data_IF_193228883888
#
_entry.id   IF_193228883888
#
_cell.length_a   1.000
_cell.length_b   1.000
_cell.length_c   1.000
_cell.angle_alpha   90.00
_cell.angle_beta   90.00
_cell.angle_gamma   90.00
#
_symmetry.space_group_name_H-M   'P 1'
#
loop_
_entity.id
_entity.type
_entity.pdbx_description
1 polymer ?
#
# COMPACT_ATOMS: atom_id res chain seq x y z
N UNK A 1 -10.51 23.65 -21.10
CA UNK A 1 -12.12 22.52 -21.33
C UNK A 1 -10.84 21.70 -22.02
N UNK A 2 -11.40 20.27 -21.95
CA UNK A 2 -10.89 19.04 -22.55
C UNK A 2 -10.88 18.67 -24.13
N UNK A 3 -9.93 18.57 -24.59
CA UNK A 3 -9.55 17.85 -26.28
C UNK A 3 -9.83 16.62 -26.14
N UNK A 4 -10.16 16.15 -27.69
CA UNK A 4 -10.20 14.97 -27.66
C UNK A 4 -8.96 13.79 -27.55
N UNK A 5 -7.83 14.58 -27.80
CA UNK A 5 -6.71 14.26 -27.52
C UNK A 5 -6.54 13.50 -25.61
N UNK A 6 -7.23 14.74 -24.72
CA UNK A 6 -6.74 13.80 -23.26
C UNK A 6 -7.66 13.30 -22.94
N UNK A 7 -8.92 13.33 -23.49
CA UNK A 7 -10.03 12.27 -23.30
C UNK A 7 -9.62 11.23 -24.04
N UNK A 8 -8.93 10.77 -25.09
CA UNK A 8 -8.10 9.20 -25.32
C UNK A 8 -7.18 9.33 -24.37
N UNK A 9 -6.37 9.94 -23.95
CA UNK A 9 -5.37 9.88 -22.86
C UNK A 9 -6.03 9.14 -21.73
N UNK A 10 -6.67 9.73 -21.06
CA UNK A 10 -7.51 9.67 -20.31
C UNK A 10 -8.31 8.09 -20.31
N UNK A 11 -8.99 7.84 -20.95
CA UNK A 11 -9.87 6.35 -21.23
C UNK A 11 -8.73 5.23 -21.29
N UNK A 12 -7.33 5.58 -22.26
CA UNK A 12 -6.21 4.86 -21.82
C UNK A 12 -5.56 4.53 -21.09
N UNK A 13 -5.72 5.75 -20.14
CA UNK A 13 -4.99 5.35 -18.47
C UNK A 13 -5.81 4.50 -17.82
N UNK A 14 -7.48 4.88 -17.32
CA UNK A 14 -8.47 4.12 -17.07
C UNK A 14 -8.78 2.85 -17.60
N UNK A 15 -8.74 2.25 -18.88
CA UNK A 15 -9.02 1.03 -19.07
C UNK A 15 -7.26 0.39 -18.81
N UNK A 16 -6.31 1.06 -18.32
CA UNK A 16 -5.14 -0.11 -17.19
C UNK A 16 -5.93 -1.29 -16.81
N UNK A 17 -5.37 -2.32 -16.70
CA UNK A 17 -6.43 -3.46 -16.01
C UNK A 17 -5.70 -3.03 -14.42
N UNK A 18 -6.62 -2.59 -13.32
CA UNK A 18 -6.57 -2.07 -12.15
C UNK A 18 -5.17 -3.20 -12.26
N UNK A 19 -3.88 -2.25 -11.43
CA UNK A 19 -2.90 -2.90 -11.37
C UNK A 19 -3.16 -3.67 -10.15
N UNK A 20 -3.06 -4.95 -10.15
CA UNK A 20 -3.65 -6.09 -9.03
C UNK A 20 -2.32 -6.36 -7.55
N UNK A 21 -1.61 -5.72 -8.63
CA UNK A 21 -0.31 -5.50 -7.23
C UNK A 21 -0.21 -3.75 -6.71
N UNK A 22 -1.10 -3.12 -6.76
CA UNK A 22 -0.55 -1.93 -5.56
C UNK A 22 -0.93 -2.21 -4.50
N UNK A 23 0.37 -1.88 -3.94
CA UNK A 23 1.04 -2.04 -2.11
C UNK A 23 -0.64 -1.14 -1.42
N UNK A 24 -0.91 -2.10 -0.58
CA UNK A 24 -1.58 -1.50 0.14
C UNK A 24 -1.45 0.03 1.26
N UNK A 25 -2.21 0.25 1.32
CA UNK A 25 -2.37 1.71 2.41
C UNK A 25 -2.43 1.58 4.00
N UNK A 26 -1.94 1.45 4.29
CA UNK A 26 -1.78 1.65 6.11
C UNK A 26 -2.72 2.32 7.12
N UNK A 27 -3.10 2.02 7.96
CA UNK A 27 -4.19 2.53 8.80
C UNK A 27 -3.90 3.02 10.14
N UNK A 28 -4.00 3.45 10.91
CA UNK A 28 -3.82 4.03 12.30
C UNK A 28 -5.32 4.19 13.34
N UNK A 29 -5.36 3.51 14.65
CA UNK A 29 -6.49 3.80 15.21
C UNK A 29 -5.88 5.25 16.13
N UNK A 30 -7.64 5.65 16.02
CA UNK A 30 -7.85 7.45 16.31
C UNK A 30 -8.66 7.94 16.94
N UNK A 31 -8.27 7.07 18.51
CA UNK A 31 -9.50 6.79 19.15
C UNK A 31 -10.94 6.05 18.75
N UNK A 32 -11.83 5.98 19.96
CA UNK A 32 -12.93 6.19 19.65
C UNK A 32 -13.41 5.05 18.66
N UNK A 33 -12.83 3.50 18.45
CA UNK A 33 -13.00 2.24 17.49
C UNK A 33 -13.35 2.99 16.31
N UNK A 34 -12.17 4.15 16.01
CA UNK A 34 -12.06 4.29 14.40
C UNK A 34 -10.97 4.22 13.87
N UNK A 35 -10.50 4.19 12.88
CA UNK A 35 -8.78 4.36 11.88
C UNK A 35 -9.14 5.30 11.18
N UNK A 36 -8.51 5.92 10.86
CA UNK A 36 -7.87 6.53 9.77
C UNK A 36 -6.57 6.17 9.07
N UNK A 37 -6.63 6.59 7.80
CA UNK A 37 -5.14 6.63 6.95
C UNK A 37 -4.45 7.41 7.29
N UNK A 38 -3.10 6.87 6.94
CA UNK A 38 -1.91 7.25 7.32
C UNK A 38 -1.00 7.69 6.48
N UNK A 39 0.28 7.79 6.32
CA UNK A 39 1.19 8.19 5.29
C UNK A 39 1.67 6.81 5.01
N UNK A 40 2.22 6.21 5.78
CA UNK A 40 2.68 4.97 5.69
C UNK A 40 3.08 4.08 7.03
N UNK A 41 3.75 2.69 6.53
CA UNK A 41 3.63 1.62 7.22
C UNK A 41 4.79 1.93 8.30
N UNK A 42 5.02 1.95 9.66
CA UNK A 42 6.21 1.82 10.13
C UNK A 42 6.74 1.23 10.21
N UNK A 43 7.92 1.20 10.57
CA UNK A 43 9.19 0.34 10.78
C UNK A 43 8.99 -0.85 11.48
N UNK A 44 8.34 -0.96 12.83
CA UNK A 44 7.64 -2.12 13.60
C UNK A 44 6.81 -2.82 12.74
N UNK A 45 5.64 -2.14 11.92
CA UNK A 45 4.67 -3.28 11.26
C UNK A 45 5.87 -3.75 10.08
N UNK A 46 7.01 -3.21 9.28
CA UNK A 46 7.68 -3.77 8.49
C UNK A 46 7.95 -5.37 9.16
N UNK A 47 8.80 -5.08 10.23
CA UNK A 47 9.59 -5.84 11.22
C UNK A 47 8.79 -7.17 11.43
N UNK A 48 7.55 -6.78 12.57
CA UNK A 48 6.38 -8.01 12.31
C UNK A 48 6.09 -8.56 10.91
N UNK A 49 5.89 -8.31 9.65
CA UNK A 49 5.69 -8.47 8.45
C UNK A 49 6.75 -9.84 8.19
N UNK A 50 8.07 -9.04 8.53
CA UNK A 50 9.15 -9.90 7.96
C UNK A 50 9.26 -9.35 6.46
N UNK A 51 9.17 -8.09 6.56
CA UNK A 51 9.84 -7.49 5.38
C UNK A 51 10.86 -5.73 5.44
N UNK A 52 12.22 -6.29 4.73
CA UNK A 52 13.08 -5.98 4.96
C UNK A 52 12.72 -4.16 4.41
N UNK A 53 13.58 -3.53 4.73
CA UNK A 53 13.74 -1.85 3.44
C UNK A 53 13.76 -2.63 2.37
N UNK A 54 14.81 -2.81 2.04
CA UNK A 54 15.09 -3.50 0.47
C UNK A 54 13.91 -3.72 -0.21
N UNK A 55 13.01 -4.64 0.72
CA UNK A 55 11.99 -5.67 -0.20
C UNK A 55 10.78 -4.61 -0.73
N UNK A 56 10.69 -3.91 0.72
CA UNK A 56 9.65 -3.08 1.00
C UNK A 56 9.90 -1.75 0.23
N UNK A 57 10.68 -1.41 -0.34
CA UNK A 57 11.50 -0.23 -1.96
C UNK A 57 11.29 -1.51 -2.63
N UNK A 58 11.32 -2.11 -3.10
CA UNK A 58 10.92 -2.94 -4.62
C UNK A 58 9.81 -3.39 -4.77
N UNK A 59 8.98 -3.50 -3.59
CA UNK A 59 7.59 -3.65 -3.84
C UNK A 59 6.68 -2.74 -3.83
N UNK A 60 7.18 -1.11 -3.72
CA UNK A 60 6.72 0.07 -3.70
C UNK A 60 6.07 0.59 -2.67
N UNK A 61 6.02 -0.42 -1.40
CA UNK A 61 5.41 0.20 -0.03
C UNK A 61 5.71 1.39 0.18
N UNK A 62 4.60 2.50 0.81
CA UNK A 62 4.42 3.54 1.15
C UNK A 62 5.37 3.67 3.10
N UNK A 63 6.86 3.86 3.46
CA UNK A 63 7.01 3.34 4.56
C UNK A 63 7.25 5.35 5.23
N UNK A 64 6.91 4.76 6.48
CA UNK A 64 6.82 6.43 7.33
C UNK A 64 7.79 5.49 8.70
N UNK A 65 9.14 6.07 8.16
CA UNK A 65 10.37 6.18 9.69
C UNK A 65 10.06 6.87 11.04
N UNK A 66 9.16 7.76 11.14
CA UNK A 66 8.77 8.56 11.38
C UNK A 66 7.52 8.18 12.91
N UNK A 67 6.90 7.19 12.35
CA UNK A 67 5.63 6.56 12.80
C UNK A 67 5.92 5.40 13.87
N UNK A 68 5.47 5.67 15.13
CA UNK A 68 6.33 4.16 15.80
C UNK A 68 4.80 3.08 16.86
N UNK A 69 4.79 2.22 16.71
CA UNK A 69 3.96 1.39 16.95
C UNK A 69 3.57 -0.04 16.18
N UNK A 70 3.06 -0.42 16.37
CA UNK A 70 2.68 -1.81 15.64
C UNK A 70 0.60 -1.56 15.45
N UNK A 71 0.48 -1.85 14.60
CA UNK A 71 -1.57 -1.97 14.20
C UNK A 71 -1.30 -3.65 13.58
N UNK A 72 -1.96 -4.60 14.19
CA UNK A 72 -2.11 -5.83 13.87
C UNK A 72 -2.69 -5.55 12.12
N UNK A 73 -3.77 -5.40 11.95
CA UNK A 73 -4.23 -5.31 10.56
C UNK A 73 -3.64 -5.09 9.35
N UNK A 74 -2.48 -3.67 10.07
CA UNK A 74 -1.33 -3.81 9.04
C UNK A 74 -0.62 -4.62 8.26
N UNK A 75 0.15 -5.20 9.34
CA UNK A 75 0.95 -6.44 9.53
C UNK A 75 0.23 -7.78 9.03
N UNK A 76 -0.86 -7.90 8.91
CA UNK A 76 -1.85 -9.11 8.19
C UNK A 76 -2.11 -8.46 6.62
N UNK A 77 -2.21 -7.50 6.46
CA UNK A 77 -2.07 -6.66 5.04
C UNK A 77 -0.99 -6.90 4.42
N UNK A 78 -0.05 -6.93 4.92
CA UNK A 78 1.58 -7.07 3.85
C UNK A 78 1.81 -8.50 4.08
N UNK A 79 1.54 -9.11 4.78
CA UNK A 79 1.80 -10.86 4.56
C UNK A 79 1.25 -11.13 3.48
N UNK A 80 -0.42 -10.94 3.51
CA UNK A 80 -1.34 -11.19 2.58
C UNK A 80 -0.67 -10.69 1.16
N UNK A 81 -0.28 -9.21 1.64
CA UNK A 81 0.50 -8.57 -0.28
C UNK A 81 1.78 -9.18 -0.59
N UNK A 82 2.40 -9.57 0.23
CA UNK A 82 3.87 -10.71 -0.02
C UNK A 82 3.29 -12.16 -0.45
N UNK A 83 2.39 -12.49 0.00
CA UNK A 83 1.84 -13.75 -0.09
C UNK A 83 1.46 -13.93 -1.68
N UNK A 84 0.72 -12.08 -1.91
CA UNK A 84 0.29 -12.52 -3.59
C UNK A 84 1.21 -11.91 -4.74
N UNK A 85 2.29 -11.40 -4.07
CA UNK A 85 3.44 -10.70 -4.92
C UNK A 85 3.98 -12.19 -5.05
N UNK A 86 4.07 -13.12 -5.03
CA UNK A 86 5.03 -14.18 -4.56
C UNK A 86 4.25 -15.46 -5.62
N UNK A 87 3.04 -15.24 -5.86
CA UNK A 87 2.06 -16.15 -6.73
C UNK A 87 1.66 -15.40 -8.22
N UNK A 88 2.58 -15.41 -9.41
CA UNK A 88 2.14 -15.16 -10.63
C UNK A 88 0.82 -16.22 -10.61
N UNK A 89 -0.37 -15.34 -10.90
CA UNK A 89 -1.39 -16.21 -11.96
C UNK A 89 -0.73 -15.97 -13.06
#
# INVERSE_FOLDING_TARGET
MWDKRDWHQFFQLAQRPWQRHRPPRPVAPSGLNRVLPVVGFSLSELDDAGINLELAERLGLPIDASRVGVYGPNVSALRDFVRSARQPG
#
